data_IF_292049183995
#
_entry.id   IF_292049183995
#
_cell.length_a   1.000
_cell.length_b   1.000
_cell.length_c   1.000
_cell.angle_alpha   90.00
_cell.angle_beta   90.00
_cell.angle_gamma   90.00
#
_symmetry.space_group_name_H-M   'P 1'
#
loop_
_entity.id
_entity.type
_entity.pdbx_description
1 polymer ?
#
# COMPACT_ATOMS: atom_id res chain seq x y z
N UNK A 1 -9.19 9.78 11.91
CA UNK A 1 -10.11 9.08 12.50
C UNK A 1 -10.58 7.89 11.29
N UNK A 2 -11.60 7.85 10.25
CA UNK A 2 -11.74 6.65 9.91
C UNK A 2 -10.67 5.53 9.02
N UNK A 3 -9.41 6.34 8.69
CA UNK A 3 -8.62 5.12 8.66
C UNK A 3 -8.04 4.26 9.85
N UNK A 4 -7.84 5.16 11.49
CA UNK A 4 -7.93 4.15 12.09
C UNK A 4 -8.61 2.86 12.69
N UNK A 5 -10.04 3.59 12.51
CA UNK A 5 -11.24 2.58 12.59
C UNK A 5 -11.03 1.48 11.54
N UNK A 6 -10.53 1.76 10.10
CA UNK A 6 -10.43 0.87 9.28
C UNK A 6 -9.52 -0.05 9.44
N UNK A 7 -8.38 0.50 10.22
CA UNK A 7 -7.22 -0.20 10.59
C UNK A 7 -7.15 -1.62 11.78
N UNK A 8 -7.77 -0.77 12.33
CA UNK A 8 -8.54 -1.38 13.62
C UNK A 8 -8.81 -2.46 13.71
N UNK A 9 -9.91 -2.67 12.60
CA UNK A 9 -10.96 -3.68 12.14
C UNK A 9 -10.32 -4.94 11.10
N UNK A 10 -9.04 -4.20 10.91
CA UNK A 10 -8.49 -5.05 9.67
C UNK A 10 -8.26 -6.88 9.83
N UNK A 11 -8.70 -7.54 9.22
CA UNK A 11 -8.13 -8.81 9.32
C UNK A 11 -6.78 -9.46 9.44
N UNK A 12 -6.88 -10.45 10.69
CA UNK A 12 -5.36 -10.61 11.21
C UNK A 12 -4.57 -11.12 9.51
N UNK A 13 -5.02 -11.58 9.13
CA UNK A 13 -4.56 -12.79 8.22
C UNK A 13 -4.62 -11.87 6.70
N UNK A 14 -4.61 -10.87 6.96
CA UNK A 14 -3.95 -9.66 5.58
C UNK A 14 -3.02 -9.08 5.58
N UNK A 15 -2.37 -8.98 7.07
CA UNK A 15 -1.51 -8.27 7.20
C UNK A 15 -0.30 -9.13 6.27
N UNK A 16 1.01 -8.16 6.15
CA UNK A 16 1.88 -8.25 5.49
C UNK A 16 3.14 -7.56 5.94
N UNK A 17 4.07 -8.45 6.44
CA UNK A 17 5.52 -7.69 7.09
C UNK A 17 5.25 -7.32 8.34
N UNK A 18 4.26 -7.71 9.35
CA UNK A 18 3.79 -6.84 10.63
C UNK A 18 3.04 -5.50 10.44
N UNK A 19 2.49 -5.14 9.06
CA UNK A 19 1.48 -4.28 8.77
C UNK A 19 -0.03 -4.41 7.94
N UNK A 20 -0.79 -3.98 8.95
CA UNK A 20 -0.60 -2.70 9.61
C UNK A 20 -0.23 -3.42 11.05
N UNK A 21 -0.83 -2.47 12.06
CA UNK A 21 0.31 -3.12 13.22
C UNK A 21 -1.38 -3.50 14.16
N UNK A 22 -1.31 -3.63 15.59
CA UNK A 22 -2.12 -4.40 16.41
C UNK A 22 -2.60 -3.22 17.23
N UNK A 23 -3.57 -2.78 17.69
CA UNK A 23 -3.72 -1.89 18.71
C UNK A 23 -3.93 -0.25 17.77
N UNK A 24 -5.04 0.47 18.58
CA UNK A 24 -5.00 1.25 18.11
C UNK A 24 -4.31 2.84 18.43
N UNK A 25 -3.10 2.63 19.16
CA UNK A 25 -1.89 3.33 19.43
C UNK A 25 -1.20 3.09 18.60
N UNK A 26 -0.92 1.78 18.30
CA UNK A 26 0.31 1.20 17.58
C UNK A 26 -0.44 1.81 15.89
N UNK A 27 -1.50 1.93 16.03
CA UNK A 27 -1.98 2.45 14.38
C UNK A 27 -1.69 3.65 14.05
N UNK A 28 -1.94 4.43 15.14
CA UNK A 28 -1.76 5.79 15.52
C UNK A 28 -0.78 6.06 14.66
N UNK A 29 0.50 5.93 15.65
CA UNK A 29 1.99 5.80 15.67
C UNK A 29 2.19 5.18 14.21
N UNK A 30 1.84 4.46 13.72
CA UNK A 30 2.04 4.17 11.95
C UNK A 30 1.82 4.69 11.11
N UNK A 31 0.26 5.17 11.04
CA UNK A 31 -0.14 6.36 10.22
C UNK A 31 0.80 7.78 10.34
N UNK A 32 0.94 7.99 11.52
CA UNK A 32 1.53 9.05 11.25
C UNK A 32 2.69 9.77 10.55
N UNK A 33 3.07 8.48 10.68
CA UNK A 33 4.95 8.36 9.63
C UNK A 33 3.93 8.34 8.03
N UNK A 34 3.31 7.36 8.10
CA UNK A 34 2.57 6.86 6.50
C UNK A 34 2.01 8.32 5.87
N UNK A 35 1.43 9.26 6.43
CA UNK A 35 0.58 10.09 6.37
C UNK A 35 1.92 11.64 5.95
N UNK A 36 2.87 11.23 6.31
CA UNK A 36 3.99 12.37 5.61
C UNK A 36 3.99 12.13 4.28
N UNK A 37 3.70 11.13 3.57
CA UNK A 37 4.22 10.79 2.01
C UNK A 37 3.01 11.33 1.21
N UNK A 38 3.05 10.65 -0.04
CA UNK A 38 1.85 10.97 -0.58
C UNK A 38 0.46 10.26 -0.19
N UNK A 39 -0.82 10.41 -0.55
CA UNK A 39 -1.72 8.99 0.00
C UNK A 39 -2.69 9.80 -0.90
N UNK A 40 -3.28 8.68 -0.69
CA UNK A 40 -4.54 8.22 -1.46
C UNK A 40 -5.66 7.67 -0.59
N UNK A 41 -7.31 7.56 -0.16
CA UNK A 41 -7.71 7.21 0.63
C UNK A 41 -9.38 6.48 -0.49
N UNK A 42 -9.51 5.58 -0.59
CA UNK A 42 -11.12 4.97 -1.55
C UNK A 42 -11.89 5.05 -0.25
N UNK A 43 -13.20 5.83 -0.11
CA UNK A 43 -14.53 5.96 0.71
C UNK A 43 -15.25 4.98 -0.62
N UNK A 44 -15.95 4.88 0.95
CA UNK A 44 -17.41 3.98 0.55
C UNK A 44 -18.45 4.44 1.97
N UNK A 45 -19.52 5.13 1.03
CA UNK A 45 -20.62 5.97 1.75
C UNK A 45 -19.84 6.62 3.07
N UNK A 46 -19.22 7.23 2.69
CA UNK A 46 -18.13 8.91 3.55
C UNK A 46 -16.77 7.46 4.10
N UNK A 47 -16.99 6.34 4.16
CA UNK A 47 -15.60 6.03 5.08
C UNK A 47 -14.49 5.22 4.46
N UNK A 48 -13.37 5.54 5.09
CA UNK A 48 -12.47 4.81 4.28
C UNK A 48 -12.49 3.10 4.24
N UNK A 49 -12.63 2.76 3.32
CA UNK A 49 -12.20 1.40 3.14
C UNK A 49 -10.80 0.61 2.06
N UNK A 50 -10.29 1.60 2.14
CA UNK A 50 -9.05 1.16 0.95
C UNK A 50 -8.04 2.61 0.79
N UNK A 51 -6.13 2.05 1.22
CA UNK A 51 -5.47 3.49 1.68
C UNK A 51 -4.62 2.73 0.99
N UNK A 52 -3.56 4.01 0.07
CA UNK A 52 -2.72 3.88 -0.65
C UNK A 52 -1.38 4.54 -0.20
N UNK A 53 -0.44 4.21 -0.03
CA UNK A 53 0.19 5.38 0.88
C UNK A 53 1.92 5.54 0.11
N UNK A 54 2.53 6.17 -0.35
CA UNK A 54 4.18 6.43 -0.94
C UNK A 54 5.02 7.36 0.01
N UNK A 55 5.29 6.47 0.71
CA UNK A 55 6.41 6.93 1.83
C UNK A 55 7.88 7.15 1.73
N UNK A 56 8.20 8.33 1.50
CA UNK A 56 9.39 9.17 1.42
C UNK A 56 10.97 7.62 2.49
N UNK A 57 11.34 7.04 1.69
CA UNK A 57 12.76 6.04 2.04
C UNK A 57 13.98 6.87 2.67
N UNK A 58 13.63 8.23 2.29
CA UNK A 58 15.26 9.08 2.63
C UNK A 58 15.99 9.41 1.93
N UNK A 59 15.58 8.78 0.40
CA UNK A 59 16.64 9.11 -0.54
C UNK A 59 15.30 9.65 -1.80
N UNK A 60 15.43 10.09 -3.19
CA UNK A 60 14.84 10.16 -3.73
C UNK A 60 13.59 8.82 -4.36
N UNK A 61 13.40 7.85 -3.39
CA UNK A 61 12.38 6.90 -3.79
C UNK A 61 11.43 7.12 -2.46
N UNK A 62 10.42 6.01 -3.03
CA UNK A 62 9.07 6.09 -2.48
C UNK A 62 9.18 4.75 -2.22
N UNK A 63 8.57 4.43 -1.12
CA UNK A 63 8.39 2.82 -0.41
C UNK A 63 6.58 3.12 -0.72
N UNK A 64 5.71 1.72 -1.52
CA UNK A 64 4.55 1.84 -1.97
C UNK A 64 4.26 0.89 -0.64
N UNK A 65 3.01 1.49 -0.08
CA UNK A 65 1.93 0.25 1.35
C UNK A 65 0.53 0.72 0.57
N UNK A 66 -0.57 -0.53 0.05
CA UNK A 66 -1.28 -0.53 -0.32
C UNK A 66 -2.25 -1.82 0.77
N UNK A 67 -3.52 -1.17 1.19
CA UNK A 67 -4.52 -2.10 2.04
C UNK A 67 -6.32 -1.62 1.57
N UNK A 68 -6.55 -2.91 1.06
CA UNK A 68 -8.04 -2.70 0.99
C UNK A 68 -8.55 -3.43 2.55
N UNK A 69 -9.52 -2.99 2.71
CA UNK A 69 -10.75 -3.70 4.15
C UNK A 69 -11.06 -4.51 3.53
N UNK A 70 -11.19 -6.26 4.12
CA UNK A 70 -11.47 -7.62 3.92
C UNK A 70 -12.90 -6.93 3.54
N UNK A 71 -14.22 -6.46 3.73
CA UNK A 71 -14.95 -6.76 3.30
C UNK A 71 -15.27 -6.11 2.00
N UNK A 72 -14.36 -5.09 1.31
CA UNK A 72 -14.41 -4.56 -0.19
C UNK A 72 -13.32 -5.32 -0.83
N UNK A 73 -12.63 -6.35 -0.72
CA UNK A 73 -11.33 -7.57 -1.31
C UNK A 73 -12.46 -8.00 -2.99
N UNK A 74 -11.54 -7.92 -4.12
CA UNK A 74 -12.44 -8.33 -4.80
C UNK A 74 -13.23 -7.31 -5.74
N UNK A 75 -13.63 -5.99 -5.35
CA UNK A 75 -14.59 -5.26 -5.91
C UNK A 75 -13.59 -4.70 -6.65
N UNK A 76 -12.57 -4.39 -7.17
CA UNK A 76 -11.75 -3.87 -8.00
C UNK A 76 -11.24 -2.57 -7.34
N UNK A 77 -11.08 -2.36 -5.76
CA UNK A 77 -10.76 -1.14 -5.41
C UNK A 77 -9.61 -1.38 -5.58
N UNK A 78 -8.76 -2.45 -5.23
CA UNK A 78 -7.43 -2.27 -5.00
C UNK A 78 -6.74 -1.57 -6.51
N UNK A 79 -7.16 -2.20 -7.49
CA UNK A 79 -7.04 -1.49 -9.01
C UNK A 79 -7.25 -0.03 -9.51
N UNK A 80 -8.21 0.38 -9.08
CA UNK A 80 -8.51 1.42 -8.83
C UNK A 80 -7.08 2.28 -8.05
N UNK A 81 -7.33 2.31 -7.01
CA UNK A 81 -6.82 2.68 -5.86
C UNK A 81 -4.98 2.65 -6.06
N UNK A 82 -4.50 1.82 -6.68
CA UNK A 82 -3.10 1.47 -6.97
C UNK A 82 -3.39 2.68 -8.71
N UNK A 83 -4.05 2.46 -9.51
CA UNK A 83 -3.97 3.58 -10.83
C UNK A 83 -3.92 4.64 -10.31
N UNK A 84 -5.12 5.21 -9.33
CA UNK A 84 -5.49 6.70 -9.14
C UNK A 84 -3.90 7.00 -7.87
N UNK A 85 -3.66 6.19 -6.98
CA UNK A 85 -2.70 6.66 -6.36
C UNK A 85 -0.95 6.90 -7.27
N UNK A 86 -1.03 6.03 -8.27
CA UNK A 86 0.35 6.42 -9.11
C UNK A 86 0.37 7.58 -9.63
N UNK A 87 -1.24 7.86 -10.39
CA UNK A 87 -1.03 9.10 -11.08
C UNK A 87 -0.78 10.31 -10.34
N UNK A 88 -1.81 10.35 -8.56
CA UNK A 88 -1.27 11.27 -8.12
C UNK A 88 -0.16 11.62 -7.95
N UNK A 89 0.54 10.51 -7.07
CA UNK A 89 2.09 10.56 -6.74
C UNK A 89 3.18 10.73 -7.83
N UNK A 90 2.63 10.56 -9.04
CA UNK A 90 3.60 11.32 -10.65
C UNK A 90 3.13 12.71 -10.32
N UNK A 91 2.05 13.15 -9.71
CA UNK A 91 1.75 14.94 -9.74
C UNK A 91 2.91 15.42 -8.74
N UNK A 92 3.25 14.76 -7.66
CA UNK A 92 3.06 15.44 -6.39
C UNK A 92 4.67 15.18 -6.51
N UNK A 93 5.59 14.99 -7.85
CA UNK A 93 6.92 15.14 -7.69
C UNK A 93 7.73 13.39 -7.63
N UNK A 94 6.92 12.16 -7.33
CA UNK A 94 7.26 11.10 -7.13
C UNK A 94 8.27 10.65 -8.16
N UNK A 95 9.43 9.93 -8.19
CA UNK A 95 9.90 9.68 -9.61
C UNK A 95 10.05 8.07 -9.85
N UNK A 96 10.23 7.17 -8.28
CA UNK A 96 10.58 5.53 -8.01
C UNK A 96 9.86 5.33 -7.22
N UNK A 97 9.43 4.28 -7.44
CA UNK A 97 8.36 3.90 -6.26
C UNK A 97 8.54 2.34 -6.26
N UNK A 98 8.69 1.74 -4.93
CA UNK A 98 9.39 0.11 -4.77
C UNK A 98 8.56 -0.45 -3.33
N UNK A 99 8.45 -1.59 -3.35
CA UNK A 99 7.63 -2.43 -2.75
C UNK A 99 8.45 -3.75 -2.59
N UNK A 100 8.50 -4.38 -1.47
CA UNK A 100 8.46 -5.85 -1.01
C UNK A 100 7.26 -6.65 -0.94
N UNK A 101 7.55 -8.16 -1.15
CA UNK A 101 6.29 -8.63 -1.76
C UNK A 101 6.76 -10.24 -1.18
N UNK A 102 6.38 -11.20 -0.20
CA UNK A 102 6.76 -12.22 0.25
C UNK A 102 6.81 -13.23 -0.94
N UNK A 103 7.74 -14.04 -1.51
CA UNK A 103 8.00 -14.96 -2.45
C UNK A 103 6.86 -15.68 -2.78
N UNK A 104 6.21 -16.32 -1.91
CA UNK A 104 4.84 -17.24 -2.45
C UNK A 104 3.49 -16.46 -2.41
N UNK A 105 3.43 -15.19 -2.60
CA UNK A 105 2.45 -14.46 -2.52
C UNK A 105 2.37 -14.04 -4.27
N UNK A 106 1.54 -15.11 -5.16
CA UNK A 106 1.86 -14.94 -6.78
C UNK A 106 1.09 -14.00 -6.93
N UNK A 107 0.02 -14.03 -6.56
CA UNK A 107 -1.66 -13.63 -6.70
C UNK A 107 -1.33 -12.28 -6.58
N UNK A 108 -0.59 -11.77 -5.81
CA UNK A 108 -0.31 -9.68 -5.33
C UNK A 108 1.03 -9.63 -6.12
N UNK A 109 2.07 -10.53 -6.30
CA UNK A 109 3.06 -9.86 -7.32
C UNK A 109 2.53 -9.99 -8.70
N UNK A 110 1.62 -10.51 -9.08
CA UNK A 110 0.80 -10.35 -10.13
C UNK A 110 -0.54 -8.97 -10.57
N UNK A 111 -0.78 -8.50 -9.08
CA UNK A 111 -1.49 -7.12 -9.22
C UNK A 111 -0.84 -6.39 -9.30
N UNK A 112 0.63 -6.28 -8.27
CA UNK A 112 1.51 -5.32 -8.88
C UNK A 112 2.19 -5.01 -9.97
N UNK A 113 2.41 -6.23 -10.66
CA UNK A 113 2.74 -6.73 -12.33
C UNK A 113 1.85 -6.17 -13.60
N UNK A 114 0.28 -6.17 -13.07
CA UNK A 114 -0.37 -5.73 -13.74
C UNK A 114 -0.54 -3.82 -13.93
N UNK A 115 0.08 -3.36 -12.35
CA UNK A 115 0.40 -2.13 -12.12
C UNK A 115 1.54 -1.25 -12.70
N UNK A 116 2.25 -1.87 -13.34
CA UNK A 116 3.62 -1.55 -14.13
C UNK A 116 4.99 -2.17 -13.58
N UNK A 117 4.85 -2.96 -12.02
CA UNK A 117 5.59 -3.16 -11.28
C UNK A 117 6.36 -4.05 -12.11
N UNK A 118 8.18 -4.41 -11.83
CA UNK A 118 9.13 -5.51 -11.88
C UNK A 118 9.84 -5.84 -11.25
N UNK A 119 9.91 -7.18 -11.09
CA UNK A 119 10.91 -7.86 -9.76
C UNK A 119 12.43 -7.26 -10.27
N UNK A 120 12.67 -6.64 -8.94
CA UNK A 120 14.40 -5.74 -9.49
C UNK A 120 15.04 -6.84 -8.49
N UNK A 121 14.54 -7.89 -7.26
CA UNK A 121 15.72 -8.35 -6.79
C UNK A 121 14.68 -9.89 -6.30
N UNK A 122 14.80 -10.92 -7.25
CA UNK A 122 13.35 -12.15 -6.95
C UNK A 122 14.19 -13.22 -6.38
N UNK A 123 15.46 -12.97 -5.29
CA UNK A 123 16.49 -14.16 -4.11
C UNK A 123 15.70 -13.91 -2.97
N UNK A 124 15.42 -14.78 -2.32
CA UNK A 124 14.98 -14.97 -0.66
C UNK A 124 13.51 -15.26 -0.63
N UNK A 125 13.06 -14.46 0.53
CA UNK A 125 11.61 -14.85 0.97
C UNK A 125 10.83 -13.68 0.86
N UNK A 126 11.52 -12.93 0.47
CA UNK A 126 10.60 -11.71 -0.60
C UNK A 126 11.57 -11.05 -1.52
N UNK A 127 10.00 -10.73 -2.30
CA UNK A 127 10.91 -10.14 -3.57
C UNK A 127 10.70 -8.53 -3.61
N UNK A 128 11.87 -7.53 -3.90
CA UNK A 128 11.69 -6.13 -3.76
C UNK A 128 10.73 -6.07 -5.55
N UNK A 129 10.23 -5.41 -5.61
CA UNK A 129 9.06 -4.77 -6.85
C UNK A 129 9.28 -3.10 -7.22
N UNK A 130 9.86 -2.72 -8.23
CA UNK A 130 9.92 -1.53 -8.73
C UNK A 130 8.96 -1.06 -9.66
N UNK A 131 8.86 0.77 -9.76
CA UNK A 131 8.36 1.38 -10.96
C UNK A 131 8.27 2.66 -10.85
N UNK A 132 9.70 3.10 -12.14
CA UNK A 132 9.90 4.70 -12.35
C UNK A 132 8.22 5.08 -12.65
N UNK A 133 7.87 6.19 -12.74
CA UNK A 133 6.88 6.94 -12.80
C UNK A 133 7.34 8.22 -13.59
#
# INVERSE_FOLDING_TARGET
AGLVEMYDNFDPELRAQGTPPIGVEAIEDWLADLLDGVNVVALHDGRPVGHVSFVPDGTDRHELAIFVHQDFQRAGIGSHLIANGLGYAREQGVTYVWLSVESWKRGIQRFYGRAGFSTVNPMGAAHRMSRTL
#
